data_IF_843505214326
#
_entry.id   IF_843505214326
#
_cell.length_a   1.000
_cell.length_b   1.000
_cell.length_c   1.000
_cell.angle_alpha   90.00
_cell.angle_beta   90.00
_cell.angle_gamma   90.00
#
_symmetry.space_group_name_H-M   'P 1'
#
loop_
_entity.id
_entity.type
_entity.pdbx_description
1 polymer ?
#
# COMPACT_ATOMS: atom_id res chain seq x y z
N UNK A 1 15.15 27.77 -73.80
CA UNK A 1 14.31 28.63 -72.95
C UNK A 1 14.48 27.90 -71.32
N UNK A 2 14.73 29.05 -70.89
CA UNK A 2 15.56 28.72 -69.21
C UNK A 2 14.75 28.92 -68.06
N UNK A 3 14.62 27.91 -67.68
CA UNK A 3 13.58 27.83 -66.10
C UNK A 3 14.10 28.50 -65.19
N UNK A 4 13.07 29.47 -64.80
CA UNK A 4 13.68 30.53 -63.64
C UNK A 4 12.21 29.83 -62.51
N UNK A 5 13.15 29.25 -61.43
CA UNK A 5 12.79 29.00 -59.95
C UNK A 5 12.13 30.33 -59.59
N UNK A 6 10.52 30.04 -58.71
CA UNK A 6 10.25 31.47 -58.34
C UNK A 6 10.74 31.79 -56.72
N UNK A 7 11.53 32.73 -56.36
CA UNK A 7 12.36 33.11 -55.35
C UNK A 7 11.43 33.63 -54.51
N UNK A 8 11.51 32.89 -53.08
CA UNK A 8 10.82 33.29 -52.25
C UNK A 8 10.23 34.81 -51.49
N UNK A 9 8.82 35.19 -52.22
CA UNK A 9 8.87 36.69 -51.15
C UNK A 9 8.56 36.51 -50.15
N UNK A 10 9.61 37.33 -49.44
CA UNK A 10 10.10 37.50 -48.05
C UNK A 10 8.71 37.71 -46.69
N UNK A 11 7.34 37.15 -47.34
CA UNK A 11 6.42 37.62 -46.08
C UNK A 11 6.24 36.18 -45.70
N UNK A 12 6.51 36.77 -44.24
CA UNK A 12 6.73 35.44 -43.25
C UNK A 12 5.05 35.33 -43.03
N UNK A 13 4.40 34.08 -43.07
CA UNK A 13 2.78 33.61 -43.02
C UNK A 13 3.13 33.75 -41.14
N UNK A 14 1.72 34.59 -40.55
CA UNK A 14 1.48 34.31 -39.45
C UNK A 14 1.11 32.90 -39.11
N UNK A 15 2.19 32.20 -38.71
CA UNK A 15 1.84 30.72 -37.77
C UNK A 15 0.59 31.21 -36.58
N UNK A 16 -0.21 31.13 -36.79
CA UNK A 16 -1.05 30.79 -35.23
C UNK A 16 -0.90 29.90 -34.66
N UNK A 17 -0.42 30.02 -33.37
CA UNK A 17 0.13 29.21 -32.44
C UNK A 17 -0.81 28.89 -31.17
N UNK A 18 -1.75 27.90 -31.19
CA UNK A 18 -2.56 27.28 -30.25
C UNK A 18 -1.73 26.96 -29.39
N UNK A 19 -1.66 27.79 -27.72
CA UNK A 19 -1.50 26.90 -27.14
C UNK A 19 -2.56 25.69 -26.37
N UNK A 20 -2.42 24.82 -26.27
CA UNK A 20 -3.10 23.37 -25.89
C UNK A 20 -3.45 23.71 -24.37
N UNK A 21 -4.83 23.59 -23.95
CA UNK A 21 -5.26 24.07 -22.73
C UNK A 21 -4.70 23.04 -22.20
N UNK A 22 -4.14 24.15 -20.56
CA UNK A 22 -3.70 23.48 -19.37
C UNK A 22 -5.00 22.31 -18.52
N UNK A 23 -4.38 21.19 -18.78
CA UNK A 23 -5.31 20.08 -18.43
C UNK A 23 -5.58 20.23 -16.49
N UNK A 24 -7.03 21.19 -16.54
CA UNK A 24 -7.39 21.75 -15.27
C UNK A 24 -7.56 20.48 -13.78
N UNK A 25 -8.30 19.62 -14.56
CA UNK A 25 -8.54 18.45 -14.06
C UNK A 25 -7.85 17.36 -13.08
N UNK A 26 -6.48 17.78 -13.37
CA UNK A 26 -5.29 17.10 -12.86
C UNK A 26 -4.99 17.87 -11.47
N UNK A 27 -5.40 19.59 -11.61
CA UNK A 27 -5.24 19.90 -10.20
C UNK A 27 -5.90 19.56 -8.70
N UNK A 28 -5.36 18.35 -8.35
CA UNK A 28 -5.99 17.87 -6.83
C UNK A 28 -5.33 18.77 -6.03
N UNK A 29 -6.37 19.54 -5.27
CA UNK A 29 -6.26 20.54 -4.35
C UNK A 29 -4.97 19.73 -3.40
N UNK A 30 -4.42 19.74 -3.04
CA UNK A 30 -3.23 19.17 -1.71
C UNK A 30 -4.07 19.88 -0.63
N UNK A 31 -5.03 18.76 -0.04
CA UNK A 31 -4.82 19.20 1.21
C UNK A 31 -3.65 19.24 2.44
N UNK A 32 -3.19 20.23 2.53
CA UNK A 32 -2.11 20.38 3.68
C UNK A 32 -2.58 20.10 4.80
N UNK A 33 -1.76 19.02 5.57
CA UNK A 33 -2.04 18.92 7.15
C UNK A 33 -2.67 19.94 7.98
N UNK A 34 -3.98 20.28 8.34
CA UNK A 34 -3.66 21.02 9.66
C UNK A 34 -3.59 20.96 10.50
N UNK A 35 -2.41 20.99 10.98
CA UNK A 35 -1.08 20.78 12.27
C UNK A 35 -1.96 21.72 13.49
N UNK A 36 -2.66 21.47 13.73
CA UNK A 36 -2.98 21.86 15.16
C UNK A 36 -2.31 21.36 16.42
N UNK A 37 -1.16 22.02 16.68
CA UNK A 37 -0.17 22.28 17.33
C UNK A 37 -1.51 22.76 18.38
N UNK A 38 -1.87 22.18 18.94
CA UNK A 38 -2.24 22.16 20.73
C UNK A 38 -1.45 21.59 21.85
N UNK A 39 -0.27 22.35 22.39
CA UNK A 39 0.15 21.99 23.37
C UNK A 39 -0.92 22.78 24.55
N UNK A 40 -1.65 21.37 25.06
CA UNK A 40 -2.82 21.72 26.19
C UNK A 40 -1.93 20.50 26.95
N UNK A 41 -1.15 20.37 28.13
CA UNK A 41 -1.08 19.70 29.28
C UNK A 41 -2.95 19.73 29.62
N UNK A 42 -3.07 18.48 28.50
CA UNK A 42 -4.30 18.16 29.17
C UNK A 42 -4.64 17.39 30.40
N UNK A 43 -5.12 18.08 31.44
CA UNK A 43 -5.64 17.66 32.64
C UNK A 43 -6.34 15.95 32.49
N UNK A 44 -5.70 14.80 32.25
CA UNK A 44 -6.08 13.81 32.00
C UNK A 44 -7.24 13.01 33.32
N UNK A 45 -8.64 13.30 32.54
CA UNK A 45 -9.30 12.32 33.93
C UNK A 45 -8.73 11.12 34.27
N UNK A 46 -8.93 10.81 35.54
CA UNK A 46 -8.22 9.78 36.23
C UNK A 46 -8.23 8.11 35.41
N UNK A 47 -9.52 7.87 35.03
CA UNK A 47 -9.17 6.63 33.65
C UNK A 47 -8.58 7.02 32.75
N UNK A 48 -8.01 8.24 32.24
CA UNK A 48 -7.15 8.22 30.94
C UNK A 48 -5.42 8.33 31.46
N UNK A 49 -5.48 8.84 33.15
CA UNK A 49 -4.24 7.89 33.64
C UNK A 49 -4.12 6.50 33.59
N UNK A 50 -5.33 5.71 34.00
CA UNK A 50 -5.13 4.57 34.27
C UNK A 50 -4.59 3.59 33.51
N UNK A 51 -5.71 4.23 32.09
CA UNK A 51 -5.30 3.46 30.92
C UNK A 51 -3.58 3.89 30.34
N UNK A 52 -3.74 5.21 30.20
CA UNK A 52 -1.99 5.61 30.27
C UNK A 52 -0.77 4.98 30.65
N UNK A 53 -0.79 4.42 32.74
CA UNK A 53 -0.28 3.76 33.09
C UNK A 53 -0.21 2.19 32.52
N UNK A 54 -1.45 1.89 32.47
CA UNK A 54 -1.51 0.48 31.85
C UNK A 54 -0.98 0.47 30.34
N UNK A 55 -0.69 1.34 29.60
CA UNK A 55 -0.30 0.93 28.11
C UNK A 55 1.22 1.21 28.56
N UNK A 56 2.38 2.08 29.12
CA UNK A 56 2.86 2.18 29.23
C UNK A 56 3.67 1.27 30.08
N UNK A 57 3.20 0.61 30.92
CA UNK A 57 3.73 -0.18 31.31
C UNK A 57 3.32 -1.87 30.68
N UNK A 58 2.87 -2.06 29.59
CA UNK A 58 2.59 -3.21 28.81
C UNK A 58 3.56 -2.85 27.75
N UNK A 59 3.72 -1.56 27.20
CA UNK A 59 5.03 -1.39 26.08
C UNK A 59 6.56 -1.52 27.44
N UNK A 60 6.67 -0.87 28.37
CA UNK A 60 7.64 -1.46 29.02
C UNK A 60 8.39 -2.93 29.41
N UNK A 61 7.00 -3.75 29.26
CA UNK A 61 7.08 -5.21 29.60
C UNK A 61 7.73 -5.66 28.26
N UNK A 62 7.61 -5.36 26.77
CA UNK A 62 7.54 -5.89 25.41
C UNK A 62 8.71 -5.25 24.87
N UNK A 63 9.38 -3.81 25.50
CA UNK A 63 10.66 -3.43 25.36
C UNK A 63 11.62 -4.13 26.57
N UNK A 64 11.46 -4.64 27.34
CA UNK A 64 12.34 -5.57 28.21
C UNK A 64 12.86 -6.09 27.65
N UNK A 65 12.63 -7.39 26.65
CA UNK A 65 13.26 -8.44 25.69
C UNK A 65 13.96 -8.07 25.22
N UNK A 66 14.05 -6.50 24.65
CA UNK A 66 14.80 -5.41 23.98
C UNK A 66 16.00 -4.80 23.95
N UNK A 67 16.15 -4.34 25.20
CA UNK A 67 17.22 -3.32 25.93
C UNK A 67 18.26 -3.97 26.00
N UNK A 68 18.49 -5.57 26.17
CA UNK A 68 19.69 -5.99 26.50
C UNK A 68 20.19 -6.48 25.37
N UNK A 69 19.93 -6.21 23.98
CA UNK A 69 20.21 -6.49 23.23
C UNK A 69 21.40 -5.49 22.07
N UNK A 70 22.79 -6.34 21.86
CA UNK A 70 23.64 -5.76 21.61
C UNK A 70 24.00 -6.15 20.05
N UNK A 71 24.76 -5.25 19.41
CA UNK A 71 25.19 -5.04 18.17
C UNK A 71 23.93 -5.28 17.21
N UNK A 72 24.06 -6.32 16.24
CA UNK A 72 23.38 -6.76 15.39
C UNK A 72 21.75 -6.85 15.41
N UNK A 73 21.34 -7.04 16.68
CA UNK A 73 20.43 -7.65 16.87
C UNK A 73 19.44 -5.95 16.92
N UNK A 74 19.87 -5.07 18.49
CA UNK A 74 19.94 -3.83 18.41
C UNK A 74 19.59 -2.82 17.26
N UNK A 75 20.51 -2.90 16.12
CA UNK A 75 20.24 -2.12 14.75
C UNK A 75 18.89 -2.73 13.83
N UNK A 76 18.70 -4.19 14.06
CA UNK A 76 17.97 -4.52 13.49
C UNK A 76 16.19 -4.23 14.16
N UNK A 77 15.97 -4.22 15.65
CA UNK A 77 15.30 -4.28 16.51
C UNK A 77 14.90 -2.35 15.94
N UNK A 78 15.45 -1.20 15.79
CA UNK A 78 15.90 -0.21 15.97
C UNK A 78 14.81 0.16 14.50
N UNK A 79 15.83 -0.43 12.81
CA UNK A 79 15.21 -0.62 12.08
C UNK A 79 13.55 -1.12 12.19
N UNK A 80 13.18 -1.95 12.65
CA UNK A 80 12.03 -2.14 12.88
C UNK A 80 11.04 -1.40 13.46
N UNK A 81 11.42 -0.65 14.96
CA UNK A 81 11.22 0.13 15.50
C UNK A 81 10.45 1.30 14.64
N UNK A 82 11.63 1.93 13.57
CA UNK A 82 11.47 3.29 12.39
C UNK A 82 10.40 2.34 11.42
N UNK A 83 10.86 1.65 11.00
CA UNK A 83 9.31 0.64 10.12
C UNK A 83 7.95 0.96 10.81
N UNK A 84 7.69 0.77 11.91
CA UNK A 84 6.34 1.02 12.66
C UNK A 84 6.24 2.66 13.07
N UNK A 85 7.14 3.25 13.22
CA UNK A 85 6.31 4.84 13.08
C UNK A 85 6.46 5.25 12.03
N UNK A 86 6.44 4.80 10.47
CA UNK A 86 6.26 5.17 9.11
C UNK A 86 6.80 5.48 8.33
N UNK A 87 8.56 4.86 8.84
CA UNK A 87 9.94 5.37 8.48
C UNK A 87 9.49 4.25 6.96
N UNK A 88 10.56 4.21 6.09
CA UNK A 88 10.75 3.43 4.66
C UNK A 88 11.56 2.44 4.81
N UNK A 89 10.97 0.50 4.88
CA UNK A 89 11.41 0.18 5.16
C UNK A 89 12.81 -0.42 4.13
N UNK A 90 13.74 -0.78 5.21
CA UNK A 90 15.15 -1.38 3.98
C UNK A 90 14.88 -2.11 3.01
N UNK A 91 15.58 -1.31 1.94
CA UNK A 91 15.42 -2.39 0.52
C UNK A 91 16.21 -3.62 0.36
N UNK A 92 14.82 -4.54 -0.14
CA UNK A 92 15.66 -5.81 -0.67
C UNK A 92 16.54 -5.87 -1.49
N UNK A 93 17.58 -6.70 -0.81
CA UNK A 93 18.71 -7.00 -1.51
C UNK A 93 18.38 -7.73 -3.24
N UNK A 94 19.00 -7.65 -4.39
CA UNK A 94 18.61 -8.03 -5.31
C UNK A 94 19.23 -9.72 -5.51
N UNK A 95 18.03 -10.62 -5.57
CA UNK A 95 18.73 -12.14 -5.66
C UNK A 95 18.15 -12.38 -6.73
N UNK A 96 18.87 -13.68 -7.61
CA UNK A 96 18.48 -14.23 -8.87
C UNK A 96 17.47 -14.93 -8.49
N UNK A 97 16.41 -15.18 -9.09
CA UNK A 97 14.93 -15.03 -9.26
C UNK A 97 14.93 -16.67 -8.61
N UNK A 98 15.28 -17.63 -9.29
CA UNK A 98 15.51 -19.30 -8.48
C UNK A 98 15.82 -19.70 -7.50
N UNK A 99 16.74 -18.28 -7.02
CA UNK A 99 17.58 -18.53 -5.68
C UNK A 99 16.52 -18.09 -4.88
N UNK A 100 15.56 -16.89 -5.46
CA UNK A 100 14.03 -16.10 -4.47
C UNK A 100 13.37 -17.69 -4.09
N UNK A 101 12.52 -17.94 -5.28
CA UNK A 101 12.13 -19.07 -4.77
C UNK A 101 12.24 -20.18 -3.88
N UNK A 102 13.56 -21.08 -4.16
CA UNK A 102 14.35 -21.58 -3.07
C UNK A 102 13.90 -21.07 -1.71
N UNK A 103 14.08 -19.88 -1.46
CA UNK A 103 14.16 -19.83 0.13
C UNK A 103 12.89 -19.15 0.39
N UNK A 104 12.04 -18.62 -0.77
CA UNK A 104 10.90 -18.66 -0.25
C UNK A 104 9.91 -19.78 -0.04
N UNK A 105 10.30 -21.17 -0.81
CA UNK A 105 9.23 -22.11 -0.42
C UNK A 105 9.88 -22.85 0.85
N UNK A 106 11.04 -23.26 1.40
CA UNK A 106 11.44 -23.25 2.34
C UNK A 106 11.08 -22.70 3.02
N UNK A 107 11.00 -21.22 3.38
CA UNK A 107 10.31 -20.41 4.20
C UNK A 107 8.85 -20.66 4.75
N UNK A 108 8.55 -20.90 3.70
CA UNK A 108 6.59 -21.34 4.11
C UNK A 108 7.00 -22.93 4.37
N UNK A 109 7.24 -23.51 4.10
CA UNK A 109 7.47 -25.07 4.77
C UNK A 109 7.95 -24.96 6.16
N UNK A 110 8.97 -24.48 6.35
CA UNK A 110 9.38 -24.27 7.73
C UNK A 110 8.75 -23.60 9.22
N UNK A 111 7.66 -22.26 8.27
CA UNK A 111 6.89 -22.02 9.19
C UNK A 111 5.63 -23.07 9.54
N UNK A 112 5.17 -23.65 8.52
CA UNK A 112 4.05 -24.20 8.75
C UNK A 112 4.29 -25.54 9.58
N UNK A 113 5.23 -26.20 9.46
CA UNK A 113 5.78 -27.13 10.56
C UNK A 113 5.79 -26.46 11.99
N UNK A 114 6.60 -25.15 11.89
CA UNK A 114 6.57 -24.74 13.52
C UNK A 114 4.91 -24.59 13.89
N UNK A 115 4.18 -24.22 13.23
CA UNK A 115 2.55 -24.04 13.50
C UNK A 115 1.80 -25.08 14.17
N UNK A 116 2.50 -26.56 12.92
CA UNK A 116 1.62 -27.64 13.52
C UNK A 116 2.07 -27.89 14.29
N UNK A 117 3.61 -28.03 14.99
CA UNK A 117 3.89 -28.58 15.96
C UNK A 117 3.80 -27.62 17.44
N UNK A 118 3.13 -26.60 17.03
CA UNK A 118 2.59 -25.29 18.33
C UNK A 118 1.20 -25.76 18.20
N UNK A 119 0.16 -26.59 17.47
CA UNK A 119 -1.09 -27.03 17.28
C UNK A 119 -0.92 -28.35 17.98
N UNK A 120 0.24 -29.07 17.68
CA UNK A 120 0.41 -30.31 18.42
C UNK A 120 0.44 -30.40 20.25
N UNK A 121 1.36 -29.29 20.50
CA UNK A 121 1.61 -28.92 21.71
C UNK A 121 0.58 -28.62 22.65
N UNK A 122 -0.74 -27.87 22.35
CA UNK A 122 -2.19 -27.31 22.31
C UNK A 122 -1.46 -25.67 23.05
N UNK A 123 -0.43 -25.73 22.46
CA UNK A 123 0.09 -23.81 22.76
C UNK A 123 -1.05 -22.77 22.04
N UNK A 124 -1.59 -22.24 23.16
CA UNK A 124 -2.59 -20.89 22.14
C UNK A 124 -1.96 -19.89 22.75
N UNK A 125 -1.28 -19.74 21.29
CA UNK A 125 -1.00 -18.41 20.41
C UNK A 125 -1.97 -17.57 20.33
N UNK A 126 -1.45 -16.17 20.50
CA UNK A 126 -2.71 -14.97 19.99
C UNK A 126 -2.84 -15.07 18.61
N UNK A 127 -4.23 -15.10 18.16
CA UNK A 127 -4.56 -15.07 16.86
C UNK A 127 -4.39 -13.79 15.86
N UNK A 128 -2.90 -13.84 15.17
CA UNK A 128 -2.71 -13.08 14.11
C UNK A 128 -3.70 -13.14 12.93
N UNK A 129 -4.11 -12.15 12.89
CA UNK A 129 -5.60 -11.84 11.68
C UNK A 129 -4.23 -12.32 10.55
N UNK A 130 -4.47 -13.02 9.89
CA UNK A 130 -3.85 -13.72 8.35
C UNK A 130 -3.79 -12.60 7.72
N UNK A 131 -2.46 -11.44 7.75
CA UNK A 131 -1.98 -10.08 7.10
C UNK A 131 -2.11 -11.11 6.06
N UNK A 132 -3.15 -10.38 4.86
CA UNK A 132 -2.86 -10.28 3.33
C UNK A 132 -2.38 -10.87 2.53
N UNK A 133 -1.66 -12.03 2.68
CA UNK A 133 -0.69 -12.73 2.17
C UNK A 133 -0.95 -13.18 0.96
N UNK A 134 -1.73 -12.98 -0.25
CA UNK A 134 -2.18 -14.20 -1.14
C UNK A 134 -3.82 -13.62 -1.84
N UNK A 135 -4.54 -13.33 -0.78
CA UNK A 135 -5.62 -13.03 -1.21
C UNK A 135 -5.93 -12.28 -2.52
N UNK A 136 -5.48 -10.90 -1.89
CA UNK A 136 -6.05 -9.86 -2.81
C UNK A 136 -5.29 -9.50 -4.59
N UNK A 137 -4.47 -10.67 -5.09
CA UNK A 137 -3.69 -10.57 -6.49
C UNK A 137 -4.92 -11.70 -6.85
N UNK A 138 -5.75 -12.62 -6.84
CA UNK A 138 -6.36 -13.58 -7.19
C UNK A 138 -7.65 -13.23 -7.14
N UNK A 139 -8.52 -12.52 -5.70
CA UNK A 139 -9.77 -11.75 -5.96
C UNK A 139 -10.15 -10.54 -5.99
N UNK A 140 -9.57 -9.99 -7.26
CA UNK A 140 -9.99 -8.69 -8.23
C UNK A 140 -9.76 -9.08 -9.70
N UNK A 141 -9.56 -10.45 -10.34
CA UNK A 141 -10.01 -10.30 -11.65
C UNK A 141 -11.33 -9.81 -11.58
N UNK A 142 -11.43 -8.78 -12.54
CA UNK A 142 -12.28 -8.33 -13.47
C UNK A 142 -12.96 -9.76 -13.43
N UNK A 143 -14.54 -10.23 -13.30
CA UNK A 143 -14.89 -11.63 -14.07
C UNK A 143 -15.20 -10.96 -15.97
N UNK A 144 -14.82 -11.47 -16.43
CA UNK A 144 -15.05 -10.99 -18.39
C UNK A 144 -16.27 -11.03 -18.03
N UNK A 145 -17.35 -10.25 -18.08
CA UNK A 145 -18.91 -10.48 -17.89
C UNK A 145 -19.42 -10.44 -19.09
N UNK A 146 -18.47 -10.71 -20.51
CA UNK A 146 -18.64 -11.17 -21.81
C UNK A 146 -19.26 -9.75 -22.35
N UNK A 147 -19.48 -9.52 -23.33
CA UNK A 147 -20.16 -8.66 -24.12
C UNK A 147 -21.39 -8.73 -23.98
N UNK A 148 -21.95 -7.63 -23.88
CA UNK A 148 -23.70 -7.74 -23.12
C UNK A 148 -24.09 -7.31 -24.87
N UNK A 149 -25.34 -8.33 -25.16
CA UNK A 149 -25.80 -7.94 -26.43
C UNK A 149 -27.27 -7.14 -26.27
N UNK A 150 -27.57 -7.43 -24.87
CA UNK A 150 -28.85 -6.68 -24.62
C UNK A 150 -28.80 -5.76 -23.83
N UNK A 151 -30.00 -4.76 -23.69
CA UNK A 151 -30.29 -3.76 -22.66
C UNK A 151 -31.13 -4.29 -21.84
N UNK A 152 -30.93 -4.64 -20.73
CA UNK A 152 -31.80 -5.21 -19.38
C UNK A 152 -30.76 -5.63 -18.52
N UNK A 153 -31.60 -6.33 -17.30
CA UNK A 153 -31.36 -6.55 -16.24
C UNK A 153 -31.52 -8.97 -16.73
N UNK A 154 -30.60 -9.18 -17.13
CA UNK A 154 -31.15 -10.64 -17.46
C UNK A 154 -30.73 -11.56 -15.85
N UNK A 155 -31.96 -12.22 -15.26
CA UNK A 155 -31.36 -12.62 -14.56
C UNK A 155 -31.96 -14.02 -13.96
N UNK A 156 -31.22 -15.04 -14.05
CA UNK A 156 -32.31 -16.50 -13.54
C UNK A 156 -33.49 -16.65 -15.22
N UNK A 157 -32.82 -16.25 -16.14
CA UNK A 157 -33.53 -16.77 -17.35
C UNK A 157 -34.71 -15.83 -17.82
N UNK A 158 -34.94 -14.34 -16.81
CA UNK A 158 -35.97 -13.51 -17.47
C UNK A 158 -35.27 -12.22 -17.80
N UNK A 159 -35.42 -11.85 -18.72
CA UNK A 159 -34.95 -10.24 -19.10
C UNK A 159 -35.87 -9.06 -18.78
N UNK A 160 -35.53 -8.69 -17.67
CA UNK A 160 -36.06 -7.36 -17.17
C UNK A 160 -35.49 -6.37 -18.16
N UNK A 161 -36.71 -5.90 -18.79
CA UNK A 161 -37.05 -4.32 -19.53
C UNK A 161 -37.42 -3.33 -18.88
N UNK A 162 -36.67 -2.74 -17.90
CA UNK A 162 -37.33 -1.66 -17.85
C UNK A 162 -37.95 -0.53 -18.87
N UNK A 163 -39.28 -0.13 -18.85
CA UNK A 163 -39.92 0.52 -19.75
C UNK A 163 -39.43 1.89 -19.60
N UNK A 164 -38.62 2.17 -21.05
CA UNK A 164 -37.93 3.92 -21.27
C UNK A 164 -39.09 4.80 -20.46
#
# INVERSE_FOLDING_TARGET
MTFQFPVASGKTKQIQVFECPTETWKERKRYGPKNKKKENEVELTLRQEIRKEFDDTFDSVLEFTTLNLKGKEKKMNEAKKIEALGGKAAANRKIPYKILIGMKTKGVARKQRREDLMKESDMVTGKRRLSHKSRDQQKKKKTDYGLQATRGRFKRGVLDVRSL
#
